data_IF_288776549709
#
_entry.id   IF_288776549709
#
_cell.length_a   1.000
_cell.length_b   1.000
_cell.length_c   1.000
_cell.angle_alpha   90.00
_cell.angle_beta   90.00
_cell.angle_gamma   90.00
#
_symmetry.space_group_name_H-M   'P 1'
#
loop_
_entity.id
_entity.type
_entity.pdbx_description
1 polymer ?
#
# COMPACT_ATOMS: atom_id res chain seq x y z
N UNK A 1 10.08 -11.23 13.48
CA UNK A 1 10.43 -11.96 14.51
C UNK A 1 11.59 -11.37 15.69
N UNK A 2 12.21 -10.86 14.82
CA UNK A 2 13.64 -10.09 15.84
C UNK A 2 13.10 -8.92 16.67
N UNK A 3 12.58 -8.23 15.85
CA UNK A 3 13.26 -6.41 16.65
C UNK A 3 12.00 -6.74 18.04
N UNK A 4 10.71 -7.27 17.94
CA UNK A 4 9.66 -7.73 19.57
C UNK A 4 11.18 -8.05 20.59
N UNK A 5 11.48 -9.42 20.17
CA UNK A 5 12.51 -9.85 21.54
C UNK A 5 13.49 -8.60 21.65
N UNK A 6 14.07 -7.63 20.98
CA UNK A 6 14.65 -6.90 21.46
C UNK A 6 13.95 -5.60 22.23
N UNK A 7 12.61 -5.21 22.43
CA UNK A 7 11.89 -4.40 22.72
C UNK A 7 11.65 -5.85 24.29
N UNK A 8 11.79 -6.86 24.53
CA UNK A 8 11.19 -7.48 25.41
C UNK A 8 12.60 -7.24 26.65
N UNK A 9 13.86 -7.55 26.08
CA UNK A 9 14.92 -7.59 26.81
C UNK A 9 15.40 -6.20 27.16
N UNK A 10 15.19 -5.08 26.54
CA UNK A 10 15.13 -3.48 27.54
C UNK A 10 13.92 -3.45 28.01
N UNK A 11 13.02 -4.39 28.40
CA UNK A 11 11.64 -4.14 29.29
C UNK A 11 11.00 -2.88 28.27
N UNK A 12 10.81 -2.80 27.24
CA UNK A 12 9.90 -1.60 26.93
C UNK A 12 8.48 -2.31 26.03
N UNK A 13 8.27 -1.46 25.75
CA UNK A 13 6.67 -1.62 25.46
C UNK A 13 6.83 -1.61 23.91
N UNK A 14 6.59 -2.74 23.07
CA UNK A 14 6.67 -2.90 22.02
C UNK A 14 5.59 -2.22 21.15
N UNK A 15 5.50 -1.38 19.73
CA UNK A 15 4.90 -0.91 18.85
C UNK A 15 3.72 -1.53 18.29
N UNK A 16 2.62 -1.24 18.06
CA UNK A 16 1.93 -2.22 17.06
C UNK A 16 2.38 -1.92 15.69
N UNK A 17 2.56 -3.04 15.06
CA UNK A 17 2.76 -3.16 13.46
C UNK A 17 1.41 -3.73 12.92
N UNK A 18 1.50 -3.08 11.79
CA UNK A 18 1.04 -3.16 10.08
C UNK A 18 1.95 -3.64 8.96
N UNK A 19 1.82 -4.58 8.75
CA UNK A 19 2.50 -5.22 7.61
C UNK A 19 1.42 -5.15 6.44
N UNK A 20 2.16 -4.32 5.32
CA UNK A 20 1.40 -3.99 3.77
C UNK A 20 1.93 -5.16 3.06
N UNK A 21 0.76 -5.69 2.47
CA UNK A 21 0.81 -6.24 1.10
C UNK A 21 2.12 -6.74 0.04
N UNK A 22 2.62 -7.33 -0.10
CA UNK A 22 3.38 -7.01 -1.04
C UNK A 22 2.86 -6.81 -2.78
N UNK A 23 2.91 -5.54 -3.46
CA UNK A 23 3.02 -5.22 -4.77
C UNK A 23 3.60 -6.22 -6.00
N UNK A 24 3.30 -7.26 -5.89
CA UNK A 24 3.86 -8.11 -7.14
C UNK A 24 3.54 -7.52 -8.59
N UNK A 25 4.96 -7.35 -9.63
CA UNK A 25 4.94 -7.24 -10.85
C UNK A 25 4.14 -8.40 -11.41
N UNK A 26 3.13 -8.54 -12.52
CA UNK A 26 2.77 -9.64 -13.60
C UNK A 26 4.10 -10.28 -13.90
N UNK A 27 5.14 -10.08 -14.18
CA UNK A 27 6.05 -10.46 -14.55
C UNK A 27 7.59 -11.10 -14.05
N UNK A 28 7.12 -11.39 -12.31
CA UNK A 28 8.58 -11.72 -11.86
C UNK A 28 8.58 -13.54 -11.64
N UNK A 29 8.92 -13.92 -12.65
CA UNK A 29 9.61 -15.44 -12.74
C UNK A 29 11.22 -14.90 -12.18
N UNK A 30 11.56 -15.21 -11.31
CA UNK A 30 12.70 -15.10 -10.75
C UNK A 30 14.12 -14.60 -11.38
N UNK A 31 14.57 -13.30 -10.76
CA UNK A 31 15.97 -12.98 -10.69
C UNK A 31 16.12 -12.09 -9.70
N UNK A 32 17.52 -12.97 -9.02
CA UNK A 32 18.01 -11.86 -7.61
C UNK A 32 18.34 -10.50 -7.26
N UNK A 33 18.85 -10.01 -8.54
CA UNK A 33 19.92 -8.93 -8.42
C UNK A 33 18.94 -7.53 -8.93
N UNK A 34 17.56 -7.48 -9.49
CA UNK A 34 16.65 -5.86 -10.50
C UNK A 34 15.51 -6.14 -10.08
N UNK A 35 15.21 -5.16 -8.36
CA UNK A 35 13.69 -4.71 -8.53
C UNK A 35 13.61 -3.33 -9.48
N UNK A 36 13.57 -3.50 -10.67
CA UNK A 36 12.99 -2.27 -11.43
C UNK A 36 12.09 -2.40 -11.42
N UNK A 37 11.42 -2.10 -10.80
CA UNK A 37 9.61 -1.35 -10.21
C UNK A 37 9.81 0.37 -11.66
N UNK A 38 8.96 -0.13 -12.47
CA UNK A 38 8.77 1.28 -13.54
C UNK A 38 8.42 2.43 -12.40
N UNK A 39 8.92 3.42 -12.76
CA UNK A 39 8.79 4.73 -12.37
C UNK A 39 7.06 5.20 -12.83
N UNK A 40 6.88 5.99 -11.45
CA UNK A 40 5.18 6.47 -11.62
C UNK A 40 5.36 6.81 -12.70
N UNK A 41 4.15 7.28 -13.68
CA UNK A 41 3.58 7.90 -14.49
C UNK A 41 4.00 9.26 -14.29
N UNK A 42 4.48 10.25 -15.17
CA UNK A 42 4.49 11.73 -14.66
C UNK A 42 3.23 12.66 -14.98
N UNK A 43 2.25 11.93 -15.37
CA UNK A 43 0.86 12.35 -15.85
C UNK A 43 0.23 12.83 -14.66
N UNK A 44 -0.98 12.61 -14.74
CA UNK A 44 -2.34 12.82 -13.80
C UNK A 44 -1.38 11.73 -12.04
N UNK A 45 -1.33 11.60 -11.55
CA UNK A 45 -1.17 11.27 -9.86
C UNK A 45 -2.77 9.74 -9.84
N UNK A 46 -3.63 10.91 -10.16
CA UNK A 46 -5.20 10.50 -9.26
C UNK A 46 -5.47 8.96 -9.80
N UNK A 47 -5.15 8.58 -11.17
CA UNK A 47 -5.40 7.03 -10.86
C UNK A 47 -4.34 6.00 -10.15
N UNK A 48 -2.74 6.36 -9.83
CA UNK A 48 -1.86 5.60 -9.00
C UNK A 48 -2.81 5.76 -7.68
N UNK A 49 -2.87 6.69 -7.39
CA UNK A 49 -3.78 6.79 -5.79
C UNK A 49 -5.04 5.67 -6.03
N UNK A 50 -5.48 5.68 -6.74
CA UNK A 50 -6.65 4.73 -6.63
C UNK A 50 -6.22 3.62 -7.03
N UNK A 51 -5.22 3.45 -7.72
CA UNK A 51 -5.00 1.88 -7.99
C UNK A 51 -4.02 1.43 -6.31
N UNK A 52 -3.53 2.72 -6.00
CA UNK A 52 -3.09 1.92 -4.57
C UNK A 52 -3.96 2.07 -3.39
N UNK A 53 -5.49 2.32 -3.54
CA UNK A 53 -5.97 2.38 -2.48
C UNK A 53 -6.96 1.06 -2.74
N UNK A 54 -6.89 0.62 -3.53
CA UNK A 54 -7.66 -0.55 -4.57
C UNK A 54 -7.02 -1.78 -3.87
N UNK A 55 -5.65 -1.67 -4.33
CA UNK A 55 -4.88 -2.76 -3.49
C UNK A 55 -4.69 -2.73 -2.02
N UNK A 56 -4.68 -1.87 -1.46
CA UNK A 56 -4.98 -1.75 0.08
C UNK A 56 -6.47 -2.37 0.45
N UNK A 57 -7.35 -2.68 -0.39
CA UNK A 57 -8.34 -2.73 -0.14
C UNK A 57 -9.68 -2.00 0.17
N UNK A 58 -9.34 -0.79 -0.05
CA UNK A 58 -9.97 0.60 0.50
C UNK A 58 -11.00 1.59 -0.51
N UNK A 59 -11.79 2.11 0.17
CA UNK A 59 -12.94 2.48 -0.45
C UNK A 59 -12.46 3.50 -1.24
N UNK A 60 -13.15 3.41 -2.78
CA UNK A 60 -12.45 4.71 -3.71
C UNK A 60 -14.26 5.21 -4.12
N UNK A 61 -13.82 6.42 -3.88
CA UNK A 61 -15.06 7.41 -4.47
C UNK A 61 -15.50 7.58 -5.54
N UNK A 62 -16.68 7.18 -6.26
CA UNK A 62 -17.29 6.64 -7.66
C UNK A 62 -16.84 7.80 -8.75
N UNK A 63 -16.91 8.91 -7.94
CA UNK A 63 -16.58 9.68 -9.21
C UNK A 63 -14.95 11.03 -8.81
N UNK A 64 -14.23 10.12 -8.55
CA UNK A 64 -13.04 10.09 -8.41
C UNK A 64 -12.01 11.32 -9.37
N UNK A 65 -12.31 10.70 -10.64
CA UNK A 65 -11.53 11.72 -11.56
C UNK A 65 -12.33 13.66 -11.61
N UNK A 66 -13.74 14.03 -11.11
CA UNK A 66 -14.04 15.15 -10.85
C UNK A 66 -13.09 15.74 -9.50
N UNK A 67 -12.86 15.13 -8.49
CA UNK A 67 -11.84 15.54 -7.61
C UNK A 67 -10.28 16.21 -7.83
N UNK A 68 -10.13 17.26 -6.97
CA UNK A 68 -8.76 17.53 -7.03
C UNK A 68 -8.15 16.13 -6.57
N UNK A 69 -6.83 16.16 -5.93
CA UNK A 69 -5.45 14.91 -5.76
C UNK A 69 -5.91 15.56 -4.05
N UNK A 70 -5.89 16.88 -3.87
CA UNK A 70 -6.03 17.08 -2.49
C UNK A 70 -7.77 16.45 -1.51
N UNK A 71 -8.53 16.61 -2.50
CA UNK A 71 -9.89 15.95 -1.85
C UNK A 71 -10.49 14.69 -1.83
N UNK A 72 -9.43 13.74 -3.19
CA UNK A 72 -9.04 12.48 -3.27
C UNK A 72 -8.37 11.87 -1.84
N UNK A 73 -7.03 12.13 -1.70
CA UNK A 73 -6.72 12.33 -0.27
C UNK A 73 -7.27 12.47 1.11
N UNK A 74 -7.89 13.74 1.05
CA UNK A 74 -8.50 13.96 2.24
C UNK A 74 -10.29 13.26 2.80
N UNK A 75 -10.43 12.64 1.56
CA UNK A 75 -11.77 11.20 1.21
C UNK A 75 -11.17 10.51 1.96
N UNK A 76 -9.70 10.15 1.08
CA UNK A 76 -9.37 8.50 1.50
C UNK A 76 -8.71 8.17 3.13
N UNK A 77 -8.15 9.77 3.54
CA UNK A 77 -8.05 9.50 4.56
C UNK A 77 -8.83 9.34 5.90
N UNK A 78 -10.28 9.88 5.85
CA UNK A 78 -11.98 10.32 5.91
C UNK A 78 -12.32 8.59 6.34
N UNK A 79 -11.64 7.68 5.70
CA UNK A 79 -12.81 6.56 4.82
C UNK A 79 -11.73 5.25 5.57
N UNK A 80 -10.39 5.57 5.76
CA UNK A 80 -9.28 4.87 6.30
C UNK A 80 -9.60 3.52 6.60
N UNK A 81 -9.75 2.47 6.71
CA UNK A 81 -10.02 1.52 7.69
C UNK A 81 -8.75 0.03 7.60
N UNK A 82 -7.93 0.25 7.94
CA UNK A 82 -6.60 -0.82 8.38
C UNK A 82 -6.90 -1.87 8.35
N UNK A 83 -7.93 -2.51 9.04
CA UNK A 83 -8.64 -3.63 9.48
C UNK A 83 -8.66 -4.22 7.86
N UNK A 84 -9.07 -3.80 6.44
CA UNK A 84 -9.17 -4.49 5.77
C UNK A 84 -8.04 -4.45 4.59
N UNK A 85 -7.01 -4.43 5.24
CA UNK A 85 -5.62 -4.48 4.92
C UNK A 85 -5.28 -6.06 4.81
N UNK A 86 -6.00 -6.91 3.92
CA UNK A 86 -5.62 -8.55 3.94
C UNK A 86 -3.61 -8.26 4.00
N UNK A 87 -3.32 -9.77 4.81
CA UNK A 87 -2.09 -10.08 4.94
C UNK A 87 -1.50 -10.60 3.71
N UNK A 88 -2.30 -11.36 3.40
CA UNK A 88 -1.77 -12.60 1.84
C UNK A 88 -2.12 -11.99 0.83
N UNK A 89 -2.49 -10.85 0.42
CA UNK A 89 -2.50 -10.09 -0.66
C UNK A 89 -1.12 -10.29 -1.46
N UNK A 90 -0.88 -10.66 -1.98
CA UNK A 90 -0.24 -11.20 -3.09
C UNK A 90 -0.60 -10.69 -4.61
N UNK A 91 -1.65 -9.71 -4.57
CA UNK A 91 -1.88 -9.27 -5.90
C UNK A 91 -1.33 -8.91 -6.72
N UNK A 92 -1.14 -9.06 -8.06
CA UNK A 92 -0.35 -8.25 -8.78
C UNK A 92 -0.74 -6.85 -9.19
N UNK A 93 0.03 -5.95 -8.78
CA UNK A 93 0.49 -4.47 -8.91
C UNK A 93 -0.05 -4.26 -10.42
N UNK A 94 -0.85 -3.98 -11.16
CA UNK A 94 -1.34 -4.13 -12.43
C UNK A 94 -0.80 -2.65 -12.73
N UNK A 95 0.57 -2.47 -13.01
CA UNK A 95 1.30 -0.99 -12.64
C UNK A 95 1.11 -0.44 -14.49
#
# INVERSE_FOLDING_TARGET
MRQISLYQHFGWQAPDYLHLPLALMATAINSLNKTHAPALPEGDPRPEIVRALRFLNQAIPEEWQALSIDDLLAQAVANWQPAKIEHSQMAPAEL
#
